data_IF_273787700995
#
_entry.id   IF_273787700995
#
_cell.length_a   1.000
_cell.length_b   1.000
_cell.length_c   1.000
_cell.angle_alpha   90.00
_cell.angle_beta   90.00
_cell.angle_gamma   90.00
#
_symmetry.space_group_name_H-M   'P 1'
#
loop_
_entity.id
_entity.type
_entity.pdbx_description
1 polymer ?
#
# COMPACT_ATOMS: atom_id res chain seq x y z
N UNK A 1 -20.17 14.70 -1.95
CA UNK A 1 -19.87 13.84 -0.42
C UNK A 1 -19.08 12.42 -1.38
N UNK A 2 -18.16 12.45 -0.15
CA UNK A 2 -17.01 11.56 -0.91
C UNK A 2 -17.70 10.24 -0.96
N UNK A 3 -17.58 8.89 -1.46
CA UNK A 3 -18.12 7.65 -1.33
C UNK A 3 -17.12 7.18 -0.84
N UNK A 4 -17.69 6.91 0.47
CA UNK A 4 -16.79 6.14 1.60
C UNK A 4 -17.29 5.20 2.30
N UNK A 5 -16.73 3.95 2.55
CA UNK A 5 -17.08 2.42 2.75
C UNK A 5 -15.92 2.05 3.79
N UNK A 6 -16.94 1.87 4.99
CA UNK A 6 -16.02 0.88 5.98
C UNK A 6 -15.95 -0.63 6.36
N UNK A 7 -15.46 -1.27 5.86
CA UNK A 7 -15.39 -2.91 5.91
C UNK A 7 -14.71 -3.25 7.14
N UNK A 8 -15.73 -4.03 8.00
CA UNK A 8 -15.47 -4.67 9.05
C UNK A 8 -14.65 -5.85 8.79
N UNK A 9 -13.95 -6.37 9.29
CA UNK A 9 -12.90 -7.37 8.75
C UNK A 9 -13.11 -8.68 10.20
N UNK A 10 -13.07 -7.64 11.52
CA UNK A 10 -13.67 -8.77 13.13
C UNK A 10 -14.27 -9.99 12.85
N UNK A 11 -15.61 -9.41 11.90
CA UNK A 11 -16.26 -10.33 12.15
C UNK A 11 -16.22 -11.71 11.28
N UNK A 12 -15.24 -12.14 10.51
CA UNK A 12 -14.47 -12.74 9.62
C UNK A 12 -13.16 -13.78 10.52
N UNK A 13 -12.70 -13.23 11.28
CA UNK A 13 -12.27 -13.95 12.49
C UNK A 13 -12.96 -15.10 13.18
N UNK A 14 -12.70 -16.61 13.02
CA UNK A 14 -13.00 -17.50 13.94
C UNK A 14 -12.77 -17.33 15.55
N UNK A 15 -11.69 -16.78 16.06
CA UNK A 15 -11.22 -16.57 17.44
C UNK A 15 -11.29 -15.31 17.76
N UNK A 16 -11.41 -15.23 19.01
CA UNK A 16 -11.40 -13.59 19.92
C UNK A 16 -10.37 -13.02 19.18
N UNK A 17 -10.27 -11.77 18.71
CA UNK A 17 -9.64 -10.70 18.37
C UNK A 17 -9.86 -9.52 18.63
N UNK A 18 -8.97 -8.76 18.62
CA UNK A 18 -8.63 -6.93 18.43
C UNK A 18 -9.83 -6.46 17.05
N UNK A 19 -10.36 -5.50 17.24
CA UNK A 19 -11.25 -4.96 15.86
C UNK A 19 -10.33 -4.32 15.26
N UNK A 20 -10.69 -5.31 13.97
CA UNK A 20 -10.15 -4.71 12.43
C UNK A 20 -11.03 -4.14 11.83
N UNK A 21 -10.85 -2.96 11.07
CA UNK A 21 -11.88 -2.56 10.31
C UNK A 21 -10.65 -1.96 8.41
N UNK A 22 -11.83 -1.35 7.52
CA UNK A 22 -10.54 -0.77 6.36
C UNK A 22 -11.61 0.21 5.99
N UNK A 23 -10.98 1.29 6.06
CA UNK A 23 -12.11 2.50 4.95
C UNK A 23 -11.31 2.45 4.15
N UNK A 24 -12.58 2.10 2.58
CA UNK A 24 -12.34 2.34 1.08
C UNK A 24 -13.00 4.20 1.20
N UNK A 25 -12.42 4.92 0.53
CA UNK A 25 -13.02 5.75 -0.36
C UNK A 25 -12.82 5.94 -1.70
N UNK A 26 -13.77 5.87 -2.62
CA UNK A 26 -14.00 5.57 -3.92
C UNK A 26 -13.99 6.74 -4.29
N UNK A 27 -13.11 6.67 -6.02
CA UNK A 27 -12.98 7.21 -6.89
C UNK A 27 -12.55 8.95 -6.79
N UNK A 28 -12.00 9.39 -5.55
CA UNK A 28 -11.29 10.44 -5.18
C UNK A 28 -10.74 11.35 -6.37
N UNK A 29 -11.20 12.26 -6.94
CA UNK A 29 -10.87 13.41 -7.65
C UNK A 29 -10.27 12.05 -8.65
N UNK A 30 -11.17 12.13 -9.85
CA UNK A 30 -10.31 11.61 -10.82
C UNK A 30 -9.05 12.36 -11.95
N UNK A 31 -8.91 13.37 -12.01
CA UNK A 31 -8.23 14.26 -12.36
C UNK A 31 -6.71 13.82 -12.07
N UNK A 32 -7.01 13.85 -10.63
CA UNK A 32 -5.54 14.07 -9.60
C UNK A 32 -5.16 12.65 -9.75
N UNK A 33 -6.47 11.37 -10.01
CA UNK A 33 -5.56 9.97 -10.04
C UNK A 33 -5.26 9.49 -11.79
N UNK A 34 -5.93 10.55 -12.74
CA UNK A 34 -5.13 10.17 -14.06
C UNK A 34 -3.92 11.11 -14.04
N UNK A 35 -3.78 12.25 -13.35
CA UNK A 35 -2.17 12.83 -13.32
C UNK A 35 -1.04 12.06 -12.55
N UNK A 36 -1.85 11.46 -11.71
CA UNK A 36 -0.80 10.63 -10.85
C UNK A 36 -0.04 9.68 -11.58
N UNK A 37 -1.12 8.66 -12.51
CA UNK A 37 -0.63 7.50 -13.20
C UNK A 37 -0.20 8.39 -14.87
N UNK A 38 0.12 9.26 -15.05
CA UNK A 38 0.66 10.15 -16.28
C UNK A 38 2.10 10.20 -15.71
N UNK A 39 2.10 10.27 -14.14
CA UNK A 39 3.79 11.03 -13.42
C UNK A 39 4.65 9.42 -13.77
N UNK A 40 3.60 8.31 -13.11
CA UNK A 40 4.34 7.12 -13.00
C UNK A 40 5.04 6.70 -14.11
N UNK A 41 4.44 6.90 -14.92
CA UNK A 41 5.40 6.58 -16.32
C UNK A 41 6.14 7.00 -16.58
N UNK A 42 6.67 8.06 -16.72
CA UNK A 42 8.03 8.56 -16.53
C UNK A 42 9.28 8.06 -15.85
N UNK A 43 8.82 7.33 -14.33
CA UNK A 43 9.48 7.27 -13.34
C UNK A 43 10.62 6.00 -14.12
N UNK A 44 11.60 5.80 -13.29
CA UNK A 44 13.18 5.37 -13.67
C UNK A 44 12.85 4.63 -12.42
N UNK A 45 11.96 3.52 -12.06
CA UNK A 45 11.74 2.48 -10.90
C UNK A 45 13.18 1.56 -10.90
N UNK A 46 13.12 1.23 -9.57
CA UNK A 46 14.56 0.45 -9.15
C UNK A 46 13.78 -1.22 -9.28
N UNK A 47 14.27 -1.89 -9.94
CA UNK A 47 14.36 -3.10 -10.61
C UNK A 47 15.27 -4.20 -9.39
N UNK A 48 15.33 -4.28 -7.95
CA UNK A 48 16.10 -4.78 -7.20
C UNK A 48 15.16 -4.87 -5.77
N UNK A 49 15.86 -5.39 -5.19
CA UNK A 49 15.22 -5.45 -3.72
C UNK A 49 16.05 -6.05 -2.91
N UNK A 50 16.13 -5.57 -1.44
CA UNK A 50 17.27 -6.28 -0.89
C UNK A 50 16.15 -7.35 0.12
N UNK A 51 16.76 -8.74 0.00
CA UNK A 51 16.12 -9.69 0.68
C UNK A 51 17.31 -10.54 1.21
N UNK A 52 17.13 -11.13 1.92
CA UNK A 52 17.75 -11.75 3.09
C UNK A 52 19.26 -11.76 3.31
N UNK A 53 19.33 -10.48 2.88
CA UNK A 53 21.18 -9.89 3.23
C UNK A 53 21.38 -10.31 2.01
N UNK A 54 20.90 -9.79 0.79
CA UNK A 54 21.52 -9.68 -0.20
C UNK A 54 20.59 -9.03 -1.36
N UNK A 55 21.15 -7.92 -2.27
CA UNK A 55 19.99 -7.73 -3.11
C UNK A 55 20.00 -8.60 -4.32
N UNK A 56 18.77 -8.55 -4.70
CA UNK A 56 18.08 -9.75 -5.92
C UNK A 56 17.42 -9.31 -7.14
N UNK A 57 17.59 -8.90 -8.27
CA UNK A 57 16.44 -8.71 -9.03
C UNK A 57 15.37 -8.91 -8.82
N UNK A 58 14.06 -7.67 -8.93
CA UNK A 58 12.69 -7.63 -8.86
C UNK A 58 11.99 -8.21 -9.65
N UNK A 59 11.40 -9.29 -10.28
CA UNK A 59 10.98 -9.53 -11.27
C UNK A 59 9.27 -9.31 -10.92
N UNK A 60 8.57 -9.31 -9.99
CA UNK A 60 7.40 -8.83 -9.59
C UNK A 60 6.90 -7.57 -9.42
N UNK A 61 7.70 -6.71 -9.42
CA UNK A 61 7.11 -5.12 -9.06
C UNK A 61 8.78 -4.63 -8.82
N UNK A 62 8.40 -3.24 -9.52
CA UNK A 62 9.24 -2.13 -9.61
C UNK A 62 9.12 -1.21 -8.61
N UNK A 63 9.51 -0.52 -7.48
CA UNK A 63 9.60 0.06 -6.95
C UNK A 63 10.63 1.92 -6.70
N UNK A 64 10.21 2.48 -6.53
CA UNK A 64 10.84 3.93 -5.60
C UNK A 64 10.31 4.66 -4.65
N UNK A 65 10.92 5.50 -3.17
CA UNK A 65 10.25 5.48 -2.85
C UNK A 65 9.92 7.17 -3.03
N UNK A 66 9.26 8.00 -1.85
CA UNK A 66 8.60 9.50 -2.03
C UNK A 66 8.93 10.20 -0.46
N UNK A 67 9.80 11.28 -0.76
CA UNK A 67 9.93 12.10 0.21
C UNK A 67 10.60 13.00 0.32
N UNK A 68 10.39 14.66 1.35
CA UNK A 68 10.90 15.62 1.03
C UNK A 68 12.06 15.99 0.74
N UNK A 69 12.98 14.97 1.08
CA UNK A 69 14.27 14.88 0.63
C UNK A 69 14.74 13.69 -0.74
N UNK A 70 15.23 14.00 -1.17
CA UNK A 70 15.37 13.19 -2.70
C UNK A 70 16.93 12.60 -2.25
N UNK A 71 17.14 11.13 -2.71
CA UNK A 71 18.31 10.31 -2.66
C UNK A 71 18.21 9.30 -3.63
N UNK A 72 19.40 8.87 -4.51
CA UNK A 72 20.08 8.02 -5.63
C UNK A 72 20.25 6.87 -5.23
N UNK A 73 19.64 5.55 -6.19
CA UNK A 73 20.10 4.71 -5.41
C UNK A 73 21.19 4.25 -5.14
N UNK A 74 21.49 3.17 -4.33
CA UNK A 74 22.92 2.41 -3.98
C UNK A 74 22.63 0.95 -4.00
N UNK A 75 22.76 0.36 -5.41
CA UNK A 75 21.96 -1.10 -5.43
C UNK A 75 23.16 -2.12 -4.77
N UNK A 76 24.41 -1.83 -4.36
CA UNK A 76 24.77 -2.84 -4.04
C UNK A 76 24.70 -2.77 -2.57
N UNK A 77 24.18 -1.55 -2.09
CA UNK A 77 23.65 -1.57 -0.71
C UNK A 77 22.22 -1.61 -0.32
N UNK A 78 21.48 -1.91 -1.15
CA UNK A 78 19.90 -2.33 -1.43
C UNK A 78 19.23 -0.90 -1.24
N UNK A 79 19.91 -0.17 -1.25
CA UNK A 79 19.20 1.66 -1.08
C UNK A 79 18.55 1.71 -1.83
N UNK A 80 17.43 1.75 -2.17
CA UNK A 80 16.66 2.81 -3.34
C UNK A 80 16.39 3.80 -3.60
N UNK A 81 16.13 4.63 -4.49
CA UNK A 81 15.93 5.52 -4.93
C UNK A 81 14.80 6.06 -4.23
N UNK A 82 14.86 7.59 -4.52
CA UNK A 82 13.60 8.73 -3.27
C UNK A 82 13.78 9.74 -4.21
N UNK A 83 12.52 9.81 -4.80
CA UNK A 83 12.14 11.09 -5.21
C UNK A 83 11.62 12.26 -4.34
N UNK A 84 11.79 13.61 -4.39
CA UNK A 84 11.09 14.59 -4.01
C UNK A 84 9.86 14.59 -4.16
N UNK A 85 8.84 14.69 -3.11
CA UNK A 85 7.45 15.10 -3.68
C UNK A 85 7.04 16.14 -4.27
N UNK A 86 7.63 17.34 -4.56
CA UNK A 86 7.87 18.30 -5.66
C UNK A 86 7.79 17.56 -7.36
N UNK A 87 8.60 16.33 -7.35
CA UNK A 87 8.36 15.56 -8.84
C UNK A 87 7.66 14.53 -8.53
N UNK A 88 6.67 14.43 -7.93
CA UNK A 88 5.48 14.02 -7.83
C UNK A 88 4.03 14.71 -7.42
N UNK A 89 4.44 15.71 -7.95
CA UNK A 89 2.49 16.49 -7.20
C UNK A 89 1.24 16.20 -7.50
N UNK A 90 0.94 15.42 -8.12
CA UNK A 90 -0.29 14.31 -8.07
C UNK A 90 -0.71 13.20 -6.87
N UNK A 91 0.72 12.82 -6.53
CA UNK A 91 0.76 12.17 -5.73
C UNK A 91 0.44 12.48 -4.51
N UNK A 92 1.54 14.14 -3.88
CA UNK A 92 1.72 14.66 -3.38
C UNK A 92 0.56 15.57 -2.52
N UNK A 93 -0.42 15.74 -3.81
CA UNK A 93 -2.16 16.57 -3.82
C UNK A 93 -2.57 15.18 -3.21
N UNK A 94 -2.93 13.89 -3.35
CA UNK A 94 -3.29 12.43 -2.68
C UNK A 94 -2.99 12.53 -1.68
N UNK A 95 -1.46 12.46 -0.67
CA UNK A 95 -1.19 12.19 0.03
C UNK A 95 -1.65 13.69 1.37
N UNK A 96 -1.96 14.74 0.35
CA UNK A 96 -2.34 15.83 1.38
C UNK A 96 -3.60 16.23 1.60
N UNK A 97 -4.29 15.42 1.00
CA UNK A 97 -5.55 15.30 0.78
C UNK A 97 -6.42 13.91 1.93
N UNK A 98 -6.04 13.03 1.85
CA UNK A 98 -5.76 12.12 2.64
C UNK A 98 -5.24 12.24 4.77
N UNK A 99 -4.06 12.98 4.45
CA UNK A 99 -3.76 13.39 5.55
C UNK A 99 -4.45 14.13 5.98
N UNK A 100 -4.98 15.65 5.74
CA UNK A 100 -6.25 16.40 6.12
C UNK A 100 -7.16 15.65 7.01
N UNK A 101 -7.60 14.24 5.61
CA UNK A 101 -8.66 13.49 5.98
C UNK A 101 -9.32 12.78 7.28
N UNK A 102 -7.68 12.25 7.36
CA UNK A 102 -7.05 11.41 8.32
C UNK A 102 -6.75 12.06 10.12
N UNK A 103 -6.71 13.67 9.24
CA UNK A 103 -6.21 14.72 11.16
C UNK A 103 -4.38 14.09 11.49
N UNK A 104 -3.57 13.55 10.52
CA UNK A 104 -2.73 12.95 10.47
C UNK A 104 -1.72 13.76 10.03
N UNK A 105 -0.42 13.79 10.54
CA UNK A 105 0.79 14.69 9.98
C UNK A 105 2.12 13.63 9.86
N UNK A 106 1.90 11.61 9.93
CA UNK A 106 2.53 10.71 9.86
C UNK A 106 2.79 10.12 8.38
N UNK A 107 2.46 10.68 7.08
CA UNK A 107 2.51 10.49 6.14
C UNK A 107 3.04 10.84 4.98
N UNK A 108 4.33 11.05 5.80
CA UNK A 108 5.71 11.96 5.74
C UNK A 108 6.58 11.56 4.23
N UNK A 109 6.21 9.81 4.06
CA UNK A 109 6.97 9.05 2.98
C UNK A 109 6.04 8.20 2.45
N UNK A 110 6.52 8.05 0.90
CA UNK A 110 5.37 7.29 0.60
C UNK A 110 6.46 6.31 -0.46
N UNK A 111 5.43 4.81 -1.02
CA UNK A 111 6.17 4.42 -2.12
C UNK A 111 5.23 3.97 -3.15
N UNK A 112 6.23 4.14 -4.36
CA UNK A 112 5.36 4.10 -5.64
C UNK A 112 6.02 2.76 -5.80
N UNK A 113 4.79 1.57 -5.83
CA UNK A 113 4.77 0.52 -7.02
C UNK A 113 4.19 0.40 -8.10
N UNK A 114 4.85 -0.32 -8.98
CA UNK A 114 4.70 -1.12 -10.29
C UNK A 114 4.64 -2.00 -10.14
N UNK A 115 3.57 -3.10 -10.77
CA UNK A 115 3.51 -4.16 -11.36
C UNK A 115 3.20 -3.97 -12.98
N UNK A 116 4.41 -4.60 -13.16
CA UNK A 116 4.95 -4.64 -15.27
C UNK A 116 4.02 -5.75 -15.58
N UNK A 117 3.51 -6.59 -14.54
CA UNK A 117 2.86 -7.65 -15.39
C UNK A 117 1.31 -8.04 -14.78
N UNK A 118 0.32 -7.62 -14.82
CA UNK A 118 -0.59 -7.18 -13.32
C UNK A 118 -1.25 -9.22 -13.08
N UNK A 119 -1.40 -10.49 -14.36
CA UNK A 119 -1.63 -11.48 -14.05
C UNK A 119 -0.28 -12.13 -13.34
N UNK A 120 0.67 -11.72 -13.22
CA UNK A 120 2.14 -13.11 -12.60
C UNK A 120 2.76 -12.09 -11.65
N UNK A 121 2.16 -10.91 -11.20
CA UNK A 121 2.84 -10.04 -9.77
C UNK A 121 1.54 -10.01 -9.08
N UNK A 122 2.18 -10.16 -7.71
CA UNK A 122 1.45 -9.58 -6.58
C UNK A 122 2.88 -9.54 -5.41
N UNK A 123 2.22 -9.36 -4.11
CA UNK A 123 2.86 -9.37 -3.04
C UNK A 123 2.48 -10.54 -2.04
N UNK A 124 2.85 -11.63 -1.63
CA UNK A 124 2.52 -12.52 -0.81
C UNK A 124 2.10 -11.69 0.53
N UNK A 125 1.63 -12.87 1.39
CA UNK A 125 0.90 -12.47 2.69
C UNK A 125 1.85 -12.18 3.58
N UNK A 126 1.56 -11.16 3.88
CA UNK A 126 2.46 -10.48 5.09
C UNK A 126 1.93 -9.37 6.42
N UNK A 127 2.52 -8.85 6.90
CA UNK A 127 1.66 -7.84 8.08
C UNK A 127 3.28 -6.21 7.61
N UNK A 128 3.02 -5.67 7.82
CA UNK A 128 3.74 -4.51 8.03
C UNK A 128 4.26 -3.75 10.08
N UNK A 129 4.85 -4.62 10.09
CA UNK A 129 5.07 -4.58 11.37
C UNK A 129 6.17 -2.89 12.27
N UNK A 130 6.58 -2.36 11.05
CA UNK A 130 7.27 -0.77 11.02
C UNK A 130 6.17 0.31 11.04
N UNK A 131 4.79 -0.14 10.86
CA UNK A 131 3.93 1.34 10.06
C UNK A 131 2.42 1.12 11.05
N UNK A 132 2.43 2.28 11.61
CA UNK A 132 1.22 2.39 12.50
C UNK A 132 0.11 2.95 12.02
N UNK A 133 0.24 3.65 10.81
CA UNK A 133 -0.44 4.11 9.76
C UNK A 133 0.07 3.70 8.19
N UNK A 134 -1.05 3.41 7.28
CA UNK A 134 -0.58 2.68 5.92
C UNK A 134 -1.51 2.78 5.06
N UNK A 135 -1.80 4.26 4.22
CA UNK A 135 -2.40 4.51 3.32
C UNK A 135 -1.80 3.78 1.86
N UNK A 136 -2.98 3.03 1.46
CA UNK A 136 -2.67 2.97 -0.03
C UNK A 136 -3.57 3.64 -1.38
N UNK A 137 -2.79 4.54 -2.21
CA UNK A 137 -3.55 4.80 -3.24
C UNK A 137 -3.68 4.06 -4.39
N UNK A 138 -4.26 3.70 -5.10
CA UNK A 138 -4.83 2.93 -6.39
C UNK A 138 -4.74 3.72 -7.44
N UNK A 139 -3.62 3.86 -8.65
CA UNK A 139 -3.74 4.61 -9.74
C UNK A 139 -3.80 3.44 -11.22
N UNK A 140 -4.42 3.71 -12.42
CA UNK A 140 -4.11 2.41 -12.75
C UNK A 140 -5.70 2.14 -13.91
N UNK A 141 -5.70 1.24 -14.79
CA UNK A 141 -6.87 1.23 -15.29
C UNK A 141 -8.25 0.98 -14.74
N UNK A 142 -9.14 1.73 -15.26
CA UNK A 142 -10.35 1.89 -14.24
C UNK A 142 -10.81 0.77 -14.37
N UNK A 143 -10.49 -0.39 -15.25
CA UNK A 143 -11.54 -1.36 -15.71
C UNK A 143 -10.78 -2.96 -15.00
N UNK A 144 -9.99 -2.39 -14.18
CA UNK A 144 -9.40 -3.55 -13.65
C UNK A 144 -9.33 -3.38 -12.33
N UNK A 145 -10.23 -3.56 -11.34
CA UNK A 145 -10.42 -3.93 -9.96
C UNK A 145 -9.97 -4.74 -9.29
N UNK A 146 -8.77 -4.49 -8.96
CA UNK A 146 -7.61 -5.22 -8.10
C UNK A 146 -8.09 -5.70 -7.14
N UNK A 147 -8.36 -6.27 -6.23
CA UNK A 147 -8.76 -6.40 -5.01
C UNK A 147 -7.46 -6.32 -4.08
N UNK A 148 -7.84 -5.43 -3.17
CA UNK A 148 -6.55 -6.28 -1.92
C UNK A 148 -7.05 -7.13 -1.33
N UNK A 149 -6.18 -8.07 -0.88
CA UNK A 149 -6.89 -9.45 0.02
C UNK A 149 -5.96 -9.32 1.31
N UNK A 150 -7.07 -9.80 2.51
CA UNK A 150 -6.70 -9.10 3.90
C UNK A 150 -7.41 -11.21 4.43
N UNK A 151 -6.31 -11.80 4.95
CA UNK A 151 -6.76 -12.87 5.95
C UNK A 151 -6.09 -12.71 7.48
N UNK A 152 -6.88 -13.23 8.33
CA UNK A 152 -6.78 -13.54 9.62
C UNK A 152 -5.88 -14.45 9.80
N UNK A 153 -4.12 -14.73 10.66
CA UNK A 153 -3.78 -15.69 10.54
C UNK A 153 -3.08 -15.85 12.41
N UNK A 154 -3.30 -16.91 12.26
CA UNK A 154 -3.16 -17.58 13.87
C UNK A 154 -1.82 -18.12 14.26
N UNK A 155 -0.74 -17.95 15.27
CA UNK A 155 0.20 -18.72 15.33
C UNK A 155 1.31 -19.28 13.62
N UNK A 156 0.69 -18.19 12.86
CA UNK A 156 1.50 -18.45 11.44
C UNK A 156 0.66 -19.17 10.28
N UNK A 157 -0.63 -19.83 10.93
CA UNK A 157 -1.71 -20.57 10.37
C UNK A 157 -2.61 -19.73 9.67
N UNK A 158 -3.55 -19.75 8.67
CA UNK A 158 -4.47 -19.26 8.51
C UNK A 158 -5.20 -19.52 8.81
N UNK A 159 -5.85 -18.68 9.34
CA UNK A 159 -7.68 -18.99 9.90
C UNK A 159 -9.08 -18.50 9.52
N UNK A 160 -8.92 -17.96 8.37
CA UNK A 160 -10.26 -17.58 7.44
C UNK A 160 -9.86 -17.73 6.24
N UNK A 161 -11.04 -17.68 5.22
CA UNK A 161 -10.79 -17.49 4.10
C UNK A 161 -10.26 -16.08 3.98
N UNK A 162 -9.73 -15.91 2.57
CA UNK A 162 -8.93 -14.45 2.08
C UNK A 162 -10.75 -13.18 1.97
N UNK A 163 -10.47 -12.44 2.92
CA UNK A 163 -11.18 -11.16 2.39
C UNK A 163 -10.66 -10.16 1.41
N UNK A 164 -11.71 -10.10 0.47
CA UNK A 164 -11.11 -9.39 -1.29
C UNK A 164 -11.54 -8.18 -1.04
N UNK A 165 -11.32 -6.78 -1.08
CA UNK A 165 -11.61 -5.61 -1.08
C UNK A 165 -11.23 -4.96 -2.36
N UNK A 166 -12.49 -4.82 -3.62
CA UNK A 166 -11.69 -4.39 -4.89
C UNK A 166 -11.58 -2.86 -4.93
N UNK A 167 -10.02 -3.07 -5.32
CA UNK A 167 -10.21 -1.37 -4.96
C UNK A 167 -9.53 -1.06 -6.71
N UNK A 168 -10.76 0.24 -7.36
CA UNK A 168 -10.37 1.16 -8.27
C UNK A 168 -9.61 2.19 -8.63
N UNK A 169 -9.46 2.86 -10.00
CA UNK A 169 -8.71 4.07 -10.27
C UNK A 169 -9.31 4.95 -8.98
N UNK A 170 -8.05 5.95 -8.11
CA UNK A 170 -8.27 6.95 -7.61
C UNK A 170 -9.03 6.65 -6.27
N UNK A 171 -9.13 5.10 -5.71
CA UNK A 171 -9.62 4.76 -4.71
C UNK A 171 -8.23 4.72 -3.80
N UNK A 172 -8.80 5.33 -2.26
CA UNK A 172 -7.86 4.84 -1.43
C UNK A 172 -8.39 3.72 -0.30
N UNK A 173 -7.08 2.79 0.38
CA UNK A 173 -7.88 2.38 1.30
C UNK A 173 -6.99 2.52 2.33
N UNK A 174 -7.49 2.31 3.47
CA UNK A 174 -6.67 3.10 5.01
C UNK A 174 -6.99 2.18 5.84
N UNK A 175 -6.24 0.62 6.03
CA UNK A 175 -6.37 -0.34 7.09
C UNK A 175 -6.61 0.02 8.19
N UNK A 176 -7.35 0.01 9.58
CA UNK A 176 -6.77 -0.21 10.92
C UNK A 176 -5.63 -0.39 10.94
N UNK A 177 -5.21 -0.10 12.47
CA UNK A 177 -3.75 -0.85 13.16
C UNK A 177 -3.53 -2.19 13.13
N UNK A 178 -4.49 -2.82 13.51
CA UNK A 178 -4.74 -4.40 13.39
C UNK A 178 -4.73 -4.78 12.36
N UNK A 179 -5.77 -4.07 10.88
CA UNK A 179 -5.39 -4.89 10.34
C UNK A 179 -4.10 -4.57 9.13
N UNK A 180 -3.41 -3.60 9.38
CA UNK A 180 -2.05 -3.52 8.96
C UNK A 180 -1.32 -4.61 9.38
N UNK A 181 -1.35 -5.38 10.63
CA UNK A 181 -0.67 -6.70 10.96
C UNK A 181 0.48 -6.24 11.33
N UNK A 182 0.61 -5.25 12.04
CA UNK A 182 1.83 -4.33 13.06
C UNK A 182 2.15 -5.85 13.66
N UNK A 183 1.44 -6.33 14.29
CA UNK A 183 1.65 -7.78 15.77
C UNK A 183 1.65 -9.04 14.59
N UNK A 184 1.74 -9.33 13.28
CA UNK A 184 1.92 -10.97 12.71
C UNK A 184 2.93 -11.16 13.21
N UNK A 185 3.77 -10.97 13.74
CA UNK A 185 4.95 -11.66 14.37
C UNK A 185 4.39 -12.03 15.88
N UNK A 186 4.17 -11.44 16.32
CA UNK A 186 3.05 -12.49 17.79
C UNK A 186 1.93 -13.57 17.60
N UNK A 187 3.11 -14.64 17.71
CA UNK A 187 2.74 -15.80 17.40
C UNK A 187 1.30 -16.31 18.16
N UNK A 188 0.87 -15.43 19.23
CA UNK A 188 -0.08 -16.23 20.14
C UNK A 188 -1.18 -15.19 20.33
N UNK A 189 -0.76 -13.85 18.62
CA UNK A 189 -2.28 -13.67 18.94
C UNK A 189 -2.82 -13.82 17.09
N UNK A 190 -4.68 -13.67 16.87
CA UNK A 190 -4.66 -13.72 15.63
C UNK A 190 -4.85 -12.12 15.07
#
# INVERSE_FOLDING_TARGET
GLDCEIVELTPHCPVPAEEACALVVRGWSPETADAALKSTASIAYDTFMYMHGKVKNAHTRHLVFAAERARDPERERGVHTVLPWSGLEAMDRARAFISGALDTQHLKAGCVLKYPDINRTGIGWHGDGERRITVLYRVGAASARRPIHLMWFQKGEAVCAPISIPLGHGDFFVPSAKAVGTDWKLRNKP
#
